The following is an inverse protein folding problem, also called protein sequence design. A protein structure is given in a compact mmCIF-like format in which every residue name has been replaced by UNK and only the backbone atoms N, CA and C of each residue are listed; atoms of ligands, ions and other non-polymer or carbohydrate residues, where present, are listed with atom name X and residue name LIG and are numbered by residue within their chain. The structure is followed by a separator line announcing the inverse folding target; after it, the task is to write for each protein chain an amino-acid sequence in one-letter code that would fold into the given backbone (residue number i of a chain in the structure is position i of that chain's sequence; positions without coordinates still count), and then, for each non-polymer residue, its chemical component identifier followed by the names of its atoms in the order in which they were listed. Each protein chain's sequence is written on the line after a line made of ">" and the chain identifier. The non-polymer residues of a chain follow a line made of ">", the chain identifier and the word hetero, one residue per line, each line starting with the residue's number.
data_IF_645369216784
#
_entry.id   IF_645369216784
#
_cell.length_a   1.000
_cell.length_b   1.000
_cell.length_c   1.000
_cell.angle_alpha   90.00
_cell.angle_beta   90.00
_cell.angle_gamma   90.00
#
_symmetry.space_group_name_H-M   'P 1'
#
loop_
_entity.id
_entity.type
_entity.pdbx_description
1 polymer ?
#
# COMPACT_ATOMS: atom_id res chain seq x y z
N UNK A 1 14.55 -3.51 -19.95
CA UNK A 1 13.35 -4.16 -20.69
C UNK A 1 12.76 -2.76 -20.51
N UNK A 2 12.07 -2.46 -21.43
CA UNK A 2 11.23 -1.32 -21.40
C UNK A 2 9.69 -1.87 -21.44
N UNK A 3 9.01 -2.14 -19.84
CA UNK A 3 7.89 -2.76 -20.26
C UNK A 3 6.40 -1.79 -20.63
N UNK A 4 5.44 -2.14 -21.10
CA UNK A 4 4.29 -1.35 -20.96
C UNK A 4 3.22 -2.13 -20.12
N UNK A 5 2.98 -1.01 -18.94
CA UNK A 5 2.20 -1.19 -17.97
C UNK A 5 1.11 -0.67 -18.02
N UNK A 6 -0.53 -1.42 -17.78
CA UNK A 6 -1.62 -0.61 -17.18
C UNK A 6 -1.68 -0.97 -15.97
N UNK A 7 -2.00 -0.17 -15.05
CA UNK A 7 -2.88 -0.13 -13.98
C UNK A 7 -4.13 0.17 -13.94
N UNK A 8 -5.39 -0.78 -13.49
CA UNK A 8 -6.52 -0.07 -12.84
C UNK A 8 -6.74 0.06 -11.40
N UNK A 9 -6.82 1.09 -11.04
CA UNK A 9 -7.07 1.11 -9.45
C UNK A 9 -7.59 2.29 -9.06
N UNK A 10 -7.67 2.30 -7.90
CA UNK A 10 -9.10 2.86 -6.94
C UNK A 10 -8.99 4.45 -7.23
N UNK A 11 -7.99 4.97 -6.86
CA UNK A 11 -7.36 6.45 -7.13
C UNK A 11 -5.86 6.87 -6.96
N UNK A 12 -5.62 7.40 -8.05
CA UNK A 12 -4.30 7.78 -7.91
C UNK A 12 -4.24 9.82 -7.92
N UNK A 13 -5.00 10.31 -8.44
CA UNK A 13 -5.32 11.49 -8.81
C UNK A 13 -5.75 12.78 -7.16
N UNK A 14 -6.40 11.46 -6.09
CA UNK A 14 -6.35 12.22 -4.57
C UNK A 14 -6.06 11.22 -3.73
N UNK A 15 -5.26 11.85 -3.18
CA UNK A 15 -4.96 11.06 -1.71
C UNK A 15 -5.55 11.58 -0.17
N UNK A 16 -6.64 12.08 -0.78
CA UNK A 16 -7.85 12.48 0.14
C UNK A 16 -7.87 11.01 0.89
N UNK A 17 -8.53 10.84 2.19
CA UNK A 17 -8.67 9.80 2.58
C UNK A 17 -7.98 8.13 2.41
N UNK A 18 -7.24 8.34 1.33
CA UNK A 18 -6.95 6.89 0.70
C UNK A 18 -5.65 7.17 0.74
N UNK A 19 -4.63 6.08 1.46
CA UNK A 19 -3.42 6.13 1.46
C UNK A 19 -3.15 5.09 0.73
N UNK A 20 -3.35 4.55 -0.74
CA UNK A 20 -3.57 4.11 -1.91
C UNK A 20 -2.72 4.70 -2.69
N UNK A 21 -3.20 6.11 -2.55
CA UNK A 21 -2.64 6.78 -3.80
C UNK A 21 -1.23 7.05 -3.38
N UNK A 22 -0.67 7.06 -2.58
CA UNK A 22 0.85 7.79 -2.06
C UNK A 22 1.73 6.31 -2.40
N UNK A 23 1.23 4.83 -2.34
CA UNK A 23 1.33 3.52 -2.50
C UNK A 23 1.80 3.54 -3.94
N UNK A 24 0.57 4.08 -5.23
CA UNK A 24 0.66 3.94 -6.30
C UNK A 24 1.46 4.83 -7.08
N UNK A 25 1.35 5.87 -6.46
CA UNK A 25 2.51 7.21 -7.24
C UNK A 25 3.77 6.76 -7.09
N UNK A 26 4.39 6.65 -5.62
CA UNK A 26 5.45 5.99 -5.48
C UNK A 26 6.22 4.66 -6.31
N UNK A 27 5.13 3.43 -6.42
CA UNK A 27 5.28 2.32 -7.38
C UNK A 27 5.62 2.87 -8.58
N UNK A 28 4.82 3.76 -9.27
CA UNK A 28 4.97 3.72 -10.64
C UNK A 28 5.63 4.84 -11.08
N UNK A 29 6.22 5.65 -10.51
CA UNK A 29 7.13 7.02 -10.43
C UNK A 29 8.69 6.31 -10.51
N UNK A 30 8.83 5.17 -9.46
CA UNK A 30 10.41 4.45 -9.55
C UNK A 30 9.95 3.62 -10.69
N UNK A 31 9.14 2.77 -11.15
CA UNK A 31 8.91 2.23 -12.80
C UNK A 31 9.04 2.93 -13.60
N UNK A 32 8.38 4.20 -14.29
CA UNK A 32 9.22 5.21 -15.02
C UNK A 32 10.03 5.71 -15.02
N UNK A 33 10.78 6.28 -13.83
CA UNK A 33 12.17 6.44 -13.57
C UNK A 33 13.05 5.13 -14.23
N UNK A 34 12.76 3.93 -14.30
CA UNK A 34 13.75 2.44 -14.69
C UNK A 34 12.77 2.57 -15.72
N UNK A 35 12.58 3.25 -16.89
CA UNK A 35 12.12 3.05 -18.20
C UNK A 35 10.84 2.85 -18.44
N UNK A 36 9.71 2.33 -17.96
CA UNK A 36 8.70 1.60 -18.14
C UNK A 36 7.28 2.53 -18.57
N UNK A 37 6.60 2.25 -19.55
CA UNK A 37 5.58 3.42 -19.89
C UNK A 37 4.65 2.51 -18.86
N UNK A 38 3.90 3.66 -18.11
CA UNK A 38 3.02 3.04 -16.95
C UNK A 38 1.69 4.37 -17.44
N UNK A 39 0.52 3.85 -17.65
CA UNK A 39 -0.94 4.24 -18.03
C UNK A 39 -1.36 3.82 -16.60
N UNK A 40 -2.09 4.63 -15.67
CA UNK A 40 -3.06 4.34 -14.89
C UNK A 40 -4.60 4.79 -14.97
N UNK A 41 -5.37 4.06 -15.16
CA UNK A 41 -6.70 4.10 -15.46
C UNK A 41 -7.76 3.94 -14.16
N UNK A 42 -8.17 5.21 -13.62
CA UNK A 42 -9.06 5.56 -12.33
C UNK A 42 -10.56 6.32 -13.33
N UNK A 43 -11.37 5.36 -12.27
CA UNK A 43 -12.59 5.53 -12.20
C UNK A 43 -13.08 7.39 -11.98
N UNK A 44 -13.25 7.94 -12.63
CA UNK A 44 -13.90 9.37 -12.29
C UNK A 44 -15.02 9.34 -11.01
N UNK A 45 -14.93 9.04 -10.16
CA UNK A 45 -16.41 8.95 -8.94
C UNK A 45 -16.00 10.53 -8.42
N UNK A 46 -17.01 11.03 -7.94
CA UNK A 46 -17.15 12.06 -7.29
C UNK A 46 -16.79 12.65 -5.98
N UNK A 47 -16.35 11.80 -4.91
CA UNK A 47 -16.06 11.62 -4.01
C UNK A 47 -14.24 12.27 -4.31
N UNK A 48 -13.17 11.66 -4.51
CA UNK A 48 -11.92 12.02 -5.33
C UNK A 48 -11.85 13.17 -6.47
N UNK A 49 -13.23 13.50 -7.36
CA UNK A 49 -12.53 14.66 -8.17
C UNK A 49 -12.56 15.65 -7.77
N UNK A 50 -13.51 15.77 -6.33
CA UNK A 50 -13.55 17.31 -5.45
C UNK A 50 -12.20 17.12 -4.41
N UNK A 51 -11.48 16.34 -4.39
CA UNK A 51 -10.28 16.14 -3.42
C UNK A 51 -9.26 15.85 -4.29
N UNK A 52 -8.48 16.31 -5.59
CA UNK A 52 -8.00 15.99 -6.46
C UNK A 52 -6.64 16.87 -5.87
N UNK A 53 -5.04 16.06 -5.48
CA UNK A 53 -4.38 16.85 -5.39
C UNK A 53 -2.83 16.43 -6.23
N UNK A 54 -3.29 15.90 -7.30
CA UNK A 54 -2.61 15.44 -8.60
C UNK A 54 -3.20 15.08 -9.30
N UNK A 55 -2.82 16.11 -10.60
CA UNK A 55 -3.95 16.17 -11.88
C UNK A 55 -3.03 15.94 -12.82
N UNK A 56 -1.75 16.11 -13.42
CA UNK A 56 -0.92 15.61 -14.30
C UNK A 56 0.85 15.27 -14.27
N UNK A 57 0.78 14.13 -14.01
CA UNK A 57 2.06 13.75 -13.47
C UNK A 57 2.91 13.87 -14.88
N UNK A 58 4.29 13.48 -14.77
CA UNK A 58 5.22 14.30 -16.01
C UNK A 58 5.81 13.20 -16.37
N UNK A 59 6.01 12.07 -15.77
CA UNK A 59 6.50 10.79 -16.08
C UNK A 59 5.91 9.30 -16.17
N UNK A 60 4.44 9.67 -16.25
CA UNK A 60 3.53 8.46 -16.36
C UNK A 60 2.13 8.90 -17.12
N UNK A 61 1.13 8.33 -17.37
CA UNK A 61 0.33 9.06 -17.59
C UNK A 61 -1.07 8.63 -16.67
N UNK A 62 -2.03 9.58 -16.22
CA UNK A 62 -3.21 9.02 -15.92
C UNK A 62 -4.71 9.58 -16.78
N UNK A 63 -5.47 7.83 -16.87
CA UNK A 63 -6.50 8.18 -17.95
C UNK A 63 -7.81 8.32 -16.82
N UNK A 64 -8.95 9.24 -16.71
CA UNK A 64 -10.45 8.83 -16.37
C UNK A 64 -11.40 8.36 -17.14
N UNK A 65 -11.81 7.16 -16.82
CA UNK A 65 -13.16 6.53 -16.99
C UNK A 65 -14.32 6.82 -16.24
N UNK A 66 -15.67 7.16 -16.95
CA UNK A 66 -16.83 7.06 -16.38
C UNK A 66 -17.52 5.77 -15.90
N UNK A 67 -17.58 4.66 -16.60
CA UNK A 67 -17.88 3.72 -16.34
C UNK A 67 -17.63 2.47 -17.19
N UNK A 68 -17.90 1.26 -17.25
CA UNK A 68 -17.19 -0.06 -17.47
C UNK A 68 -17.16 -0.05 -18.80
N UNK A 69 -17.70 0.06 -19.68
CA UNK A 69 -18.10 0.18 -21.23
C UNK A 69 -16.93 1.59 -21.86
N UNK A 70 -16.42 2.45 -20.36
CA UNK A 70 -15.52 2.81 -20.88
C UNK A 70 -13.93 2.00 -21.39
N UNK A 71 -13.82 1.50 -20.72
CA UNK A 71 -13.11 0.31 -20.33
C UNK A 71 -12.60 -0.19 -21.62
N UNK A 72 -13.55 -1.47 -22.52
CA UNK A 72 -13.20 -1.65 -23.75
C UNK A 72 -13.15 -0.57 -25.25
N UNK A 73 -14.32 0.49 -24.93
CA UNK A 73 -14.28 1.69 -26.20
C UNK A 73 -12.76 2.04 -26.12
N UNK A 74 -12.15 2.41 -25.11
CA UNK A 74 -10.89 3.66 -25.20
C UNK A 74 -9.43 2.97 -24.80
N UNK A 75 -9.80 1.85 -24.01
CA UNK A 75 -8.03 1.57 -23.84
C UNK A 75 -8.68 -0.09 -24.09
N UNK A 76 -9.22 -0.69 -25.07
CA UNK A 76 -8.98 -1.98 -25.65
C UNK A 76 -7.80 -2.17 -26.02
N UNK A 77 -7.73 -1.23 -26.75
CA UNK A 77 -5.96 -1.24 -27.65
C UNK A 77 -5.00 -1.87 -26.92
N UNK A 78 -4.73 -0.45 -25.93
CA UNK A 78 -4.15 -0.53 -24.71
C UNK A 78 -3.88 -1.55 -23.80
N UNK A 79 -4.72 -2.03 -23.42
CA UNK A 79 -5.26 -3.70 -21.89
C UNK A 79 -4.67 -4.49 -23.03
N UNK A 80 -4.70 -4.43 -24.22
CA UNK A 80 -4.08 -5.69 -25.21
C UNK A 80 -2.98 -5.49 -25.35
N UNK A 81 -2.29 -4.95 -25.99
CA UNK A 81 -0.93 -4.43 -26.11
C UNK A 81 0.40 -4.22 -25.00
N UNK A 82 -0.43 -4.24 -23.96
CA UNK A 82 -0.01 -4.26 -22.51
C UNK A 82 1.07 -5.34 -22.14
N UNK A 83 2.18 -5.53 -21.57
CA UNK A 83 2.95 -6.41 -21.24
C UNK A 83 2.67 -6.80 -19.70
N UNK A 84 1.98 -6.01 -19.29
CA UNK A 84 1.48 -6.12 -17.93
C UNK A 84 0.20 -5.46 -17.43
N UNK A 85 -0.64 -5.94 -17.25
CA UNK A 85 -2.14 -5.40 -16.75
C UNK A 85 -2.04 -5.85 -15.59
N UNK A 86 -2.24 -4.53 -14.53
CA UNK A 86 -2.45 -4.80 -12.95
C UNK A 86 -3.98 -4.20 -12.87
N UNK A 87 -4.69 -5.08 -11.82
CA UNK A 87 -5.96 -4.61 -11.31
C UNK A 87 -5.84 -4.85 -9.65
N UNK A 88 -6.14 -3.39 -9.25
CA UNK A 88 -5.86 -3.24 -8.00
C UNK A 88 -7.03 -3.48 -6.95
N UNK A 89 -6.90 -3.78 -5.66
CA UNK A 89 -7.99 -3.77 -4.62
C UNK A 89 -9.02 -2.62 -4.74
N UNK A 90 -10.02 -2.58 -4.30
CA UNK A 90 -11.34 -1.46 -4.32
C UNK A 90 -11.65 -1.09 -5.52
N UNK A 91 -11.31 -1.66 -6.93
CA UNK A 91 -11.47 -0.86 -7.76
C UNK A 91 -13.28 -0.91 -8.42
N UNK A 92 -13.71 -0.07 -8.83
CA UNK A 92 -15.62 -0.11 -9.10
C UNK A 92 -15.82 -1.32 -9.77
N UNK A 93 -16.40 -2.12 -9.86
CA UNK A 93 -17.12 -2.91 -10.66
C UNK A 93 -15.92 -4.10 -11.27
N UNK A 94 -14.64 -4.08 -9.93
CA UNK A 94 -13.17 -4.95 -10.27
C UNK A 94 -13.41 -6.29 -11.06
N UNK A 95 -14.65 -6.91 -10.44
CA UNK A 95 -14.98 -8.59 -10.83
C UNK A 95 -15.04 -8.46 -12.72
N UNK A 96 -16.49 -7.52 -12.78
CA UNK A 96 -16.48 -7.44 -14.17
C UNK A 96 -15.37 -6.92 -15.43
N UNK A 97 -14.62 -5.76 -14.46
CA UNK A 97 -13.07 -5.54 -15.23
C UNK A 97 -11.96 -6.33 -15.28
N UNK A 98 -12.11 -7.04 -14.31
CA UNK A 98 -11.08 -8.14 -14.22
C UNK A 98 -11.22 -9.15 -15.22
N UNK A 99 -12.56 -9.68 -15.22
CA UNK A 99 -12.90 -10.43 -16.51
C UNK A 99 -12.88 -10.44 -17.55
N UNK A 100 -12.98 -9.24 -18.13
CA UNK A 100 -13.02 -8.24 -19.47
C UNK A 100 -11.33 -8.29 -20.03
N UNK A 101 -10.86 -7.45 -18.86
CA UNK A 101 -9.18 -7.53 -19.38
C UNK A 101 -8.57 -9.19 -18.99
N UNK A 102 -9.03 -10.09 -18.56
CA UNK A 102 -8.42 -12.02 -18.40
C UNK A 102 -8.40 -12.16 -20.15
N UNK A 103 -10.12 -11.91 -20.47
CA UNK A 103 -10.21 -12.22 -21.98
C UNK A 103 -9.18 -11.61 -22.87
N UNK A 104 -8.72 -10.13 -23.01
CA UNK A 104 -8.33 -9.37 -23.71
C UNK A 104 -7.05 -9.52 -23.62
N UNK A 105 -6.39 -9.69 -22.81
CA UNK A 105 -4.29 -9.21 -22.51
C UNK A 105 -4.16 -10.39 -23.18
N UNK A 106 -2.99 -9.76 -23.99
CA UNK A 106 -2.54 -10.77 -24.09
C UNK A 106 -0.80 -10.78 -23.40
N UNK A 107 -0.10 -9.99 -22.63
CA UNK A 107 0.36 -9.69 -21.42
C UNK A 107 0.23 -10.80 -20.15
N UNK A 108 0.76 -10.33 -19.19
CA UNK A 108 0.99 -10.98 -17.53
C UNK A 108 -0.51 -9.92 -17.29
N UNK A 109 -1.24 -10.79 -16.55
CA UNK A 109 -2.40 -10.11 -15.78
C UNK A 109 -1.92 -10.72 -14.14
N UNK A 110 -2.06 -9.08 -13.33
CA UNK A 110 -1.77 -9.40 -12.04
C UNK A 110 -3.32 -8.67 -11.37
N UNK A 111 -3.17 -9.28 -9.71
CA UNK A 111 -4.64 -8.77 -9.13
C UNK A 111 -2.97 -8.32 -7.85
N UNK A 112 -2.95 -6.91 -7.82
CA UNK A 112 -2.69 -6.13 -6.76
C UNK A 112 -3.13 -5.95 -5.31
N UNK A 113 -3.23 -6.69 -4.30
CA UNK A 113 -4.14 -6.63 -3.37
C UNK A 113 -3.33 -5.55 -2.29
N UNK A 114 -3.11 -4.27 -2.03
CA UNK A 114 -2.74 -3.10 -1.42
C UNK A 114 -3.59 -3.32 0.38
N UNK A 115 -4.20 -4.20 0.06
CA UNK A 115 -5.27 -4.40 1.46
C UNK A 115 -5.47 -5.95 2.13
N UNK A 116 -4.21 -6.73 1.38
CA UNK A 116 -5.03 -8.38 1.67
C UNK A 116 -4.99 -8.81 3.02
N UNK A 117 -4.62 -8.75 4.17
CA UNK A 117 -5.44 -8.75 5.12
C UNK A 117 -6.85 -8.12 5.28
N UNK A 118 -7.23 -7.63 4.86
CA UNK A 118 -8.56 -6.36 4.47
C UNK A 118 -9.57 -7.78 3.55
N UNK A 119 -8.71 -7.90 2.27
CA UNK A 119 -9.59 -8.69 1.45
C UNK A 119 -9.64 -10.23 1.84
N UNK A 120 -8.75 -10.66 2.37
CA UNK A 120 -8.97 -12.50 2.99
C UNK A 120 -9.76 -12.31 3.74
N UNK A 121 -9.46 -11.56 4.66
CA UNK A 121 -11.17 -11.52 5.75
C UNK A 121 -12.44 -11.31 5.20
N UNK A 122 -12.84 -10.82 4.07
CA UNK A 122 -13.93 -10.46 3.45
C UNK A 122 -14.49 -11.54 2.53
N UNK A 123 -12.99 -12.11 1.65
CA UNK A 123 -13.27 -12.80 0.29
C UNK A 123 -14.80 -13.40 0.00
N UNK A 124 -15.06 -14.67 1.42
CA UNK A 124 -16.04 -15.47 1.65
C UNK A 124 -17.21 -14.53 1.37
N UNK A 125 -17.61 -13.53 1.87
CA UNK A 125 -19.03 -12.88 2.35
C UNK A 125 -19.07 -11.91 1.18
N UNK A 126 -18.44 -11.97 0.01
CA UNK A 126 -18.54 -11.51 -1.25
C UNK A 126 -17.99 -9.76 -1.03
N UNK A 127 -17.14 -9.81 -2.38
CA UNK A 127 -16.16 -8.27 -2.37
C UNK A 127 -17.42 -7.83 -4.18
N UNK A 128 -16.91 -6.78 -4.23
CA UNK A 128 -17.24 -5.94 -6.02
C UNK A 128 -15.92 -5.84 -6.54
N UNK A 129 -14.85 -5.90 -5.56
CA UNK A 129 -13.74 -5.94 -6.62
C UNK A 129 -12.72 -7.60 -7.03
N UNK A 130 -13.36 -8.16 -6.05
CA UNK A 130 -12.70 -9.32 -6.34
C UNK A 130 -13.19 -10.69 -5.89
N UNK A 131 -13.55 -12.03 -6.84
CA UNK A 131 -14.14 -13.11 -5.83
C UNK A 131 -13.18 -14.14 -5.87
N UNK A 132 -13.25 -15.32 -4.78
CA UNK A 132 -11.86 -16.34 -4.84
C UNK A 132 -11.61 -17.16 -5.93
N UNK A 133 -13.05 -17.11 -6.45
CA UNK A 133 -12.90 -17.85 -8.14
C UNK A 133 -12.16 -17.20 -9.16
N UNK A 134 -11.66 -16.02 -9.02
CA UNK A 134 -10.64 -14.96 -10.43
C UNK A 134 -9.75 -15.19 -9.98
N UNK A 135 -9.05 -15.39 -8.71
CA UNK A 135 -7.40 -15.69 -7.94
C UNK A 135 -7.03 -16.88 -9.04
N UNK A 136 -7.09 -17.77 -9.19
CA UNK A 136 -6.35 -18.80 -10.05
C UNK A 136 -6.26 -18.21 -11.43
N UNK A 137 -7.22 -17.08 -11.80
CA UNK A 137 -7.58 -16.81 -12.99
C UNK A 137 -6.30 -15.95 -13.60
N UNK A 138 -5.63 -14.84 -12.47
CA UNK A 138 -4.78 -14.36 -13.10
C UNK A 138 -3.58 -14.74 -13.06
N UNK A 139 -2.35 -14.41 -13.36
CA UNK A 139 -0.75 -14.87 -13.73
C UNK A 139 -0.52 -14.78 -12.42
N UNK A 140 -0.24 -13.37 -11.70
CA UNK A 140 0.55 -13.35 -10.83
C UNK A 140 -0.26 -12.60 -9.63
N UNK A 141 -0.79 -12.87 -8.52
CA UNK A 141 -0.96 -12.37 -7.33
C UNK A 141 -0.06 -11.27 -6.09
N UNK A 142 -0.07 -10.04 -6.25
CA UNK A 142 1.28 -9.46 -5.41
C UNK A 142 0.30 -8.93 -3.97
N UNK A 143 0.60 -9.62 -2.97
CA UNK A 143 0.53 -9.30 -1.87
C UNK A 143 1.34 -8.22 -0.77
N UNK A 144 -0.07 -7.36 -0.44
CA UNK A 144 0.68 -6.70 0.74
C UNK A 144 1.31 -7.25 2.19
N UNK A 145 0.81 -8.38 1.98
CA UNK A 145 1.56 -9.38 3.21
C UNK A 145 1.83 -10.21 2.62
N UNK A 146 3.23 -10.67 3.79
CA UNK A 146 4.80 -11.30 3.36
C UNK A 146 4.40 -12.26 4.03
N UNK A 147 6.10 -12.40 4.74
CA UNK A 147 6.00 -14.14 5.47
C UNK A 147 5.39 -15.52 4.68
N UNK A 148 4.54 -16.28 4.91
CA UNK A 148 3.28 -17.23 4.92
C UNK A 148 2.52 -17.14 3.97
N UNK A 149 1.61 -15.68 3.96
CA UNK A 149 0.85 -15.17 3.33
C UNK A 149 0.79 -15.87 1.84
N UNK A 150 2.07 -15.37 1.08
CA UNK A 150 1.99 -15.80 -0.39
C UNK A 150 1.61 -17.28 -0.90
N UNK A 151 2.39 -18.28 -0.16
CA UNK A 151 2.21 -19.76 -0.04
C UNK A 151 0.80 -19.93 0.52
N UNK A 152 0.03 -19.80 1.10
CA UNK A 152 -1.24 -19.41 1.55
C UNK A 152 -2.24 -18.98 0.57
N UNK A 153 -2.28 -18.07 0.09
CA UNK A 153 -2.86 -17.38 -0.83
C UNK A 153 -2.51 -18.96 -2.68
N UNK A 154 -1.92 -19.28 -2.90
CA UNK A 154 -1.42 -20.13 -3.35
C UNK A 154 -1.87 -21.76 -3.55
N UNK A 155 -1.84 -21.89 -2.10
CA UNK A 155 -2.50 -23.34 -1.57
C UNK A 155 -4.08 -23.28 -1.22
N UNK A 156 -4.20 -22.18 -0.77
CA UNK A 156 -5.81 -22.14 -0.08
C UNK A 156 -6.64 -21.51 -1.52
N UNK A 157 -6.03 -20.82 -2.21
CA UNK A 157 -6.84 -19.66 -3.31
C UNK A 157 -6.60 -19.86 -4.81
N UNK A 158 -5.73 -20.95 -5.08
CA UNK A 158 -5.19 -21.52 -6.13
C UNK A 158 -4.31 -20.81 -6.92
N UNK A 159 -3.89 -19.28 -6.26
CA UNK A 159 -3.16 -18.62 -7.34
C UNK A 159 -1.81 -19.39 -7.70
N UNK A 160 -1.90 -19.13 -9.32
CA UNK A 160 -0.58 -19.91 -10.22
C UNK A 160 0.71 -19.46 -9.57
N UNK A 161 0.56 -17.79 -9.34
CA UNK A 161 1.82 -17.43 -8.75
C UNK A 161 1.32 -15.95 -7.43
N UNK A 162 1.10 -16.47 -6.05
CA UNK A 162 1.23 -15.43 -5.46
C UNK A 162 3.36 -14.61 -4.97
N UNK A 163 3.18 -13.13 -4.59
CA UNK A 163 4.60 -12.78 -4.29
C UNK A 163 4.14 -11.51 -3.40
N UNK A 164 5.01 -11.16 -2.54
CA UNK A 164 4.76 -9.86 -1.88
C UNK A 164 5.42 -8.69 -2.17
N UNK A 165 4.31 -7.68 -2.09
CA UNK A 165 4.64 -6.77 -2.91
C UNK A 165 4.37 -5.28 -2.32
N UNK A 166 5.57 -5.57 -0.89
CA UNK A 166 4.95 -4.01 0.50
C UNK A 166 4.55 -2.73 -0.31
N UNK A 167 3.65 -2.50 0.51
CA UNK A 167 4.03 -0.65 -0.03
C UNK A 167 5.50 -0.19 0.45
N UNK A 168 5.93 0.91 0.40
CA UNK A 168 7.29 1.38 0.67
C UNK A 168 7.07 3.11 0.33
N UNK A 169 8.17 3.61 1.31
CA UNK A 169 8.62 5.29 0.59
C UNK A 169 8.95 5.39 -0.59
N UNK A 170 8.66 6.73 -1.09
CA UNK A 170 9.53 7.15 -2.24
C UNK A 170 10.89 7.82 -1.46
N UNK A 171 11.93 7.61 -1.70
CA UNK A 171 12.77 7.83 -1.15
C UNK A 171 13.56 9.31 -1.71
N UNK A 172 13.10 10.04 -2.54
CA UNK A 172 13.29 11.40 -3.29
C UNK A 172 12.14 12.58 -2.55
N UNK A 173 10.91 11.85 -2.03
CA UNK A 173 9.64 12.31 -1.81
C UNK A 173 10.10 12.74 -0.02
N UNK A 174 10.46 11.27 0.56
CA UNK A 174 10.57 11.21 2.21
C UNK A 174 11.97 11.13 2.63
N UNK A 175 12.30 12.74 2.63
CA UNK A 175 13.82 12.94 3.25
C UNK A 175 13.24 13.98 4.85
N UNK A 176 14.48 13.60 5.60
CA UNK A 176 14.79 14.60 6.42
C UNK A 176 14.25 15.77 6.27
N UNK A 177 13.68 16.86 7.18
CA UNK A 177 13.38 18.09 7.30
C UNK A 177 14.12 18.80 8.47
N UNK A 178 14.63 19.95 8.49
CA UNK A 178 15.05 20.84 9.44
C UNK A 178 13.42 21.14 9.60
N UNK A 179 13.46 21.09 10.92
CA UNK A 179 12.12 21.56 11.90
C UNK A 179 12.25 21.30 13.04
N UNK A 180 11.48 22.52 13.79
CA UNK A 180 11.73 22.45 15.36
C UNK A 180 10.62 21.69 15.71
N UNK A 181 10.75 20.58 16.92
CA UNK A 181 10.33 19.66 17.12
C UNK A 181 9.08 20.15 17.96
N UNK A 182 7.37 19.77 17.56
CA UNK A 182 6.32 20.51 17.74
C UNK A 182 5.70 19.41 18.64
N UNK A 183 5.41 18.09 18.54
CA UNK A 183 4.85 17.18 18.75
C UNK A 183 5.56 15.78 19.40
N UNK A 184 5.47 15.88 21.15
CA UNK A 184 6.35 14.60 21.15
C UNK A 184 5.56 12.91 21.29
N UNK A 185 4.11 13.50 20.18
CA UNK A 185 3.85 12.12 19.62
C UNK A 185 2.79 12.35 18.44
N UNK A 186 2.70 11.87 16.99
CA UNK A 186 2.27 12.16 16.36
C UNK A 186 2.14 11.21 15.22
N UNK A 187 0.69 11.02 15.10
CA UNK A 187 -0.13 9.99 14.10
C UNK A 187 -0.46 10.51 12.68
N UNK A 188 -0.34 9.96 11.34
CA UNK A 188 -0.79 10.24 10.10
C UNK A 188 -1.72 9.28 9.76
N UNK A 189 -2.59 9.19 9.91
CA UNK A 189 -3.93 8.07 9.60
C UNK A 189 -5.40 8.56 9.35
N UNK A 190 -6.29 8.12 8.16
CA UNK A 190 -7.51 8.43 8.17
C UNK A 190 -8.24 7.40 9.30
N UNK A 191 -9.31 7.38 9.63
CA UNK A 191 -10.53 7.14 10.95
C UNK A 191 -10.69 5.58 10.09
N UNK A 192 -10.84 4.56 11.05
CA UNK A 192 -11.08 3.25 10.87
C UNK A 192 -11.30 2.74 12.36
N UNK A 193 -12.58 2.28 12.66
CA UNK A 193 -13.36 1.98 13.70
C UNK A 193 -12.43 0.27 14.38
N UNK A 194 -11.85 -0.23 13.50
CA UNK A 194 -11.01 -1.38 13.91
C UNK A 194 -9.54 -0.98 14.41
N UNK A 195 -9.04 0.24 13.81
CA UNK A 195 -7.83 0.93 14.75
C UNK A 195 -8.02 1.87 15.96
N UNK A 196 -9.10 2.40 16.00
CA UNK A 196 -9.64 3.45 16.69
C UNK A 196 -9.13 3.05 18.50
N UNK A 197 -9.31 1.73 18.81
CA UNK A 197 -8.98 1.05 20.07
C UNK A 197 -7.35 1.13 20.49
N UNK A 198 -6.50 1.08 19.50
CA UNK A 198 -5.40 1.34 19.41
C UNK A 198 -4.85 2.68 19.46
N UNK A 199 -5.43 3.49 18.88
CA UNK A 199 -5.43 5.20 18.16
C UNK A 199 -5.34 5.36 20.05
N UNK A 200 -6.86 4.88 20.64
CA UNK A 200 -6.96 5.65 21.99
C UNK A 200 -5.73 4.67 23.18
N UNK A 201 -5.54 3.96 23.14
CA UNK A 201 -4.84 3.26 24.06
C UNK A 201 -3.25 3.81 23.63
N UNK A 202 -2.50 4.24 22.82
CA UNK A 202 -1.18 4.44 22.65
C UNK A 202 -0.91 6.04 21.94
N UNK A 203 -1.90 6.87 22.08
CA UNK A 203 -1.84 8.38 21.66
C UNK A 203 -2.86 8.82 22.62
N UNK A 204 -4.04 8.73 22.51
CA UNK A 204 -5.08 9.43 23.64
C UNK A 204 -4.45 9.45 25.26
N UNK A 205 -4.50 8.25 24.97
CA UNK A 205 -4.71 7.66 27.15
C UNK A 205 -3.10 8.63 27.38
N UNK A 206 -2.11 8.50 26.78
CA UNK A 206 -0.93 8.93 26.69
C UNK A 206 -0.73 10.22 26.77
N UNK A 207 -1.96 11.45 26.19
CA UNK A 207 -2.35 13.02 25.81
C UNK A 207 -2.23 13.06 27.32
N UNK A 208 -3.96 12.13 27.86
CA UNK A 208 -4.17 12.62 29.05
C UNK A 208 -3.17 12.95 30.16
N UNK A 209 -2.67 11.79 30.48
CA UNK A 209 -1.87 11.57 31.27
C UNK A 209 -0.59 12.44 31.24
N UNK A 210 -0.27 12.93 29.88
CA UNK A 210 0.90 14.16 29.76
C UNK A 210 0.22 15.20 29.51
N UNK A 211 -0.04 15.96 30.23
CA UNK A 211 -1.19 17.21 29.78
C UNK A 211 0.23 18.25 29.32
N UNK A 212 1.25 18.41 29.66
CA UNK A 212 2.12 19.53 29.19
C UNK A 212 2.91 19.02 27.93
N UNK A 213 2.70 17.68 27.66
CA UNK A 213 3.32 17.60 26.16
C UNK A 213 2.16 17.97 25.07
N UNK A 214 2.50 18.00 23.91
CA UNK A 214 1.45 18.18 22.71
C UNK A 214 1.97 16.99 21.78
N UNK A 215 0.34 16.59 21.26
CA UNK A 215 0.74 15.93 20.11
C UNK A 215 -0.57 16.05 19.23
N UNK A 216 -0.25 15.52 18.57
CA UNK A 216 -0.65 15.53 16.83
C UNK A 216 -1.40 14.15 16.49
N UNK A 217 -3.08 14.48 15.77
CA UNK A 217 -3.37 13.89 14.94
C UNK A 217 -3.56 13.93 13.61
N UNK A 218 -3.09 13.69 12.27
CA UNK A 218 -3.66 13.79 10.93
C UNK A 218 -4.43 13.09 10.28
N UNK A 219 -6.02 13.32 9.34
CA UNK A 219 -5.82 12.63 8.92
C UNK A 219 -7.27 12.90 9.09
N UNK A 220 -8.19 11.60 7.80
CA UNK A 220 -9.92 12.24 7.55
C UNK A 220 -11.08 11.19 8.21
N UNK A 221 -12.13 11.89 8.35
CA UNK A 221 -13.07 11.05 8.51
C UNK A 221 -13.86 10.27 10.15
N UNK A 222 -12.66 11.18 11.19
CA UNK A 222 -12.50 10.88 12.44
C UNK A 222 -14.37 11.74 12.51
N UNK A 223 -14.88 10.51 13.43
CA UNK A 223 -16.38 10.73 13.96
C UNK A 223 -16.01 11.98 15.13
N UNK A 224 -17.12 12.82 14.88
CA UNK A 224 -17.74 14.00 16.30
C UNK A 224 -17.46 13.33 17.18
N UNK A 225 -18.16 12.19 17.40
CA UNK A 225 -18.29 11.77 19.20
C UNK A 225 -16.81 11.29 20.02
N UNK A 226 -15.49 11.17 19.19
CA UNK A 226 -14.26 11.09 19.92
C UNK A 226 -14.21 12.35 20.84
N UNK A 227 -14.06 11.89 22.07
CA UNK A 227 -13.49 12.96 22.80
C UNK A 227 -11.95 13.41 22.92
N UNK A 228 -11.68 14.12 22.20
CA UNK A 228 -9.99 14.52 21.79
C UNK A 228 -9.64 15.17 23.32
N UNK A 229 -8.57 15.20 23.63
CA UNK A 229 -7.84 15.54 24.28
C UNK A 229 -7.13 17.29 24.50
N UNK A 230 -7.29 18.35 25.28
CA UNK A 230 -7.28 19.49 24.67
C UNK A 230 -5.76 19.49 24.06
N UNK A 231 -4.32 18.72 24.83
CA UNK A 231 -3.04 18.93 23.70
C UNK A 231 -2.88 17.95 22.63
N UNK A 232 -3.83 17.51 21.69
CA UNK A 232 -4.11 16.58 20.91
C UNK A 232 -4.88 17.75 19.77
N UNK A 233 -3.87 17.98 19.03
CA UNK A 233 -3.49 19.42 17.78
C UNK A 233 -4.93 18.27 16.53
N UNK A 234 -5.53 18.40 16.28
CA UNK A 234 -5.92 17.69 14.69
C UNK A 234 -6.21 18.33 13.59
N UNK A 235 -5.60 17.92 12.98
CA UNK A 235 -5.63 18.10 11.21
C UNK A 235 -6.10 17.27 10.05
N UNK A 236 -6.98 17.74 9.53
CA UNK A 236 -8.75 17.00 8.85
C UNK A 236 -8.07 16.17 7.71
N UNK A 237 -6.89 17.01 7.03
CA UNK A 237 -5.87 16.07 5.55
C UNK A 237 -4.49 16.96 5.84
N UNK A 238 -3.57 16.17 5.60
CA UNK A 238 -2.32 16.69 5.25
C UNK A 238 -1.56 15.70 3.54
N UNK A 239 -1.55 16.93 2.56
CA UNK A 239 -1.16 16.29 1.05
C UNK A 239 -0.02 15.88 1.41
N UNK A 240 0.29 14.71 0.65
CA UNK A 240 1.40 13.97 0.55
C UNK A 240 2.60 15.08 0.77
N UNK A 241 2.83 15.78 -0.28
CA UNK A 241 3.89 17.01 -0.02
C UNK A 241 4.02 16.95 1.63
N UNK A 242 3.62 17.57 2.44
CA UNK A 242 3.36 18.10 3.71
C UNK A 242 3.36 17.08 4.74
N UNK A 243 3.69 15.57 4.45
CA UNK A 243 4.18 14.56 5.11
C UNK A 243 5.51 14.64 5.92
N UNK A 244 6.46 14.77 4.33
CA UNK A 244 7.89 15.01 5.55
C UNK A 244 7.94 16.22 6.40
N UNK A 245 7.64 16.88 6.29
CA UNK A 245 7.49 18.20 7.70
C UNK A 245 6.94 17.77 9.28
N UNK A 246 5.82 17.25 8.45
CA UNK A 246 4.88 16.64 10.03
C UNK A 246 5.54 15.48 10.29
N UNK A 247 6.38 14.55 9.46
CA UNK A 247 6.84 13.54 10.26
C UNK A 247 8.41 14.16 11.07
N UNK A 248 8.68 15.05 10.35
CA UNK A 248 10.20 15.90 11.38
C UNK A 248 9.42 16.74 12.18
N UNK A 249 8.58 17.38 12.33
CA UNK A 249 8.03 18.42 13.35
C UNK A 249 7.99 16.85 14.80
N UNK A 250 7.85 15.81 15.04
CA UNK A 250 7.31 14.60 16.09
C UNK A 250 8.81 14.25 16.70
N UNK A 251 8.47 14.38 17.89
CA UNK A 251 9.86 14.03 18.47
C UNK A 251 10.06 11.81 18.55
N UNK A 252 8.79 11.36 18.08
CA UNK A 252 7.98 10.50 17.32
C UNK A 252 6.95 9.77 16.70
N UNK A 253 6.98 9.41 15.83
CA UNK A 253 5.52 8.54 15.24
C UNK A 253 4.95 7.48 15.64
N UNK A 254 3.59 7.71 15.49
CA UNK A 254 3.03 6.65 15.81
C UNK A 254 2.63 5.81 14.62
N UNK A 255 2.54 4.43 15.09
CA UNK A 255 1.87 3.60 13.89
C UNK A 255 0.98 2.84 14.53
N UNK A 256 -0.40 2.86 14.80
CA UNK A 256 -1.84 2.23 15.06
C UNK A 256 -1.93 1.07 13.92
N UNK A 257 -1.81 -0.26 13.70
CA UNK A 257 -2.05 -1.53 13.03
C UNK A 257 -3.81 -1.64 13.21
N UNK A 258 -4.21 -2.08 12.02
CA UNK A 258 -5.55 -2.06 11.65
C UNK A 258 -6.01 -3.34 12.13
N UNK A 259 -6.94 -3.93 12.97
CA UNK A 259 -7.38 -5.30 13.43
C UNK A 259 -7.32 -6.75 12.58
N UNK A 260 -7.57 -6.66 11.02
CA UNK A 260 -7.60 -7.66 10.32
C UNK A 260 -6.13 -7.83 9.87
N UNK A 261 -4.92 -6.28 9.70
CA UNK A 261 -3.25 -6.46 9.74
C UNK A 261 -3.07 -7.31 10.81
N UNK A 262 -3.23 -7.20 12.07
CA UNK A 262 -2.78 -7.78 13.24
C UNK A 262 -2.79 -9.15 13.15
N UNK A 263 -4.13 -9.30 13.06
CA UNK A 263 -4.78 -10.79 13.15
C UNK A 263 -4.22 -11.43 11.92
N UNK A 264 -3.93 -11.19 10.71
CA UNK A 264 -2.82 -11.91 9.49
C UNK A 264 -1.80 -11.84 9.71
N UNK A 265 -0.76 -10.60 10.44
CA UNK A 265 0.18 -10.22 10.39
C UNK A 265 1.00 -10.29 9.17
N UNK A 266 2.51 -9.80 9.40
CA UNK A 266 3.43 -9.35 8.12
C UNK A 266 3.24 -8.42 6.97
N UNK A 267 2.35 -7.44 7.71
CA UNK A 267 1.67 -6.31 6.18
C UNK A 267 1.83 -5.11 7.54
N UNK A 268 2.99 -4.51 7.20
CA UNK A 268 3.69 -3.14 7.43
C UNK A 268 1.96 -2.01 6.49
N UNK A 269 2.45 -1.41 7.54
CA UNK A 269 1.20 -0.19 6.78
C UNK A 269 2.94 0.87 5.85
N UNK A 270 2.04 1.56 5.12
CA UNK A 270 3.06 2.87 4.47
C UNK A 270 3.56 3.61 5.59
N UNK A 271 2.96 4.00 6.43
CA UNK A 271 3.95 5.32 7.42
C UNK A 271 5.20 4.34 8.14
N UNK A 272 5.44 3.03 8.19
CA UNK A 272 6.12 2.71 9.10
C UNK A 272 7.55 3.27 8.42
N UNK A 273 7.53 3.16 6.87
CA UNK A 273 8.20 2.98 5.88
C UNK A 273 8.83 4.83 5.31
N UNK A 274 7.33 5.82 5.14
CA UNK A 274 7.40 7.23 5.23
C UNK A 274 7.96 7.69 6.39
N UNK A 275 7.84 7.36 7.66
CA UNK A 275 8.27 7.97 8.67
C UNK A 275 10.05 7.83 9.06
N UNK A 276 10.37 6.46 9.10
CA UNK A 276 11.57 5.84 9.11
C UNK A 276 12.46 6.16 7.91
N UNK A 277 11.91 6.78 6.85
CA UNK A 277 12.88 7.36 5.76
C UNK A 277 12.72 9.17 5.85
N UNK A 278 12.14 9.99 6.55
CA UNK A 278 11.97 11.02 6.98
C UNK A 278 12.92 11.25 8.43
N UNK A 279 13.35 10.25 9.04
CA UNK A 279 14.14 10.49 10.15
C UNK A 279 13.76 10.16 11.62
N UNK A 280 12.02 10.26 11.49
CA UNK A 280 11.51 9.90 12.64
C UNK A 280 11.34 8.70 13.08
N UNK A 281 11.43 8.37 14.63
CA UNK A 281 11.66 6.96 14.65
C UNK A 281 10.10 6.71 15.28
N UNK A 282 10.15 5.40 15.20
CA UNK A 282 8.70 5.16 15.13
C UNK A 282 8.29 4.09 16.22
N UNK A 283 7.07 4.53 17.14
CA UNK A 283 6.50 3.56 17.80
C UNK A 283 5.35 3.09 17.37
N UNK A 284 5.74 1.42 17.38
CA UNK A 284 4.47 0.93 16.75
C UNK A 284 3.59 -0.40 17.64
N UNK A 285 2.36 -0.16 17.86
CA UNK A 285 1.51 -2.05 18.60
C UNK A 285 2.30 -3.17 17.91
N UNK A 286 2.07 -3.93 18.72
CA UNK A 286 2.53 -4.94 17.88
C UNK A 286 1.84 -5.98 17.22
N UNK A 287 2.73 -6.72 15.91
CA UNK A 287 2.00 -7.78 15.29
C UNK A 287 2.72 -8.46 14.82
N UNK A 288 2.07 -10.04 14.44
CA UNK A 288 3.12 -11.18 14.07
C UNK A 288 3.92 -10.48 12.90
N UNK A 289 5.32 -10.67 12.59
CA UNK A 289 6.50 -9.97 11.70
C UNK A 289 6.78 -8.80 11.32
N UNK A 290 6.18 -8.46 12.35
CA UNK A 290 6.74 -6.44 12.69
C UNK A 290 8.64 -6.84 12.67
N UNK A 291 8.85 -7.76 13.13
CA UNK A 291 10.35 -8.57 13.29
C UNK A 291 10.92 -8.44 11.74
N UNK A 292 10.28 -8.44 11.30
CA UNK A 292 10.91 -9.31 9.79
C UNK A 292 11.05 -7.76 8.54
N UNK A 293 10.33 -7.03 9.19
CA UNK A 293 10.59 -5.61 8.57
C UNK A 293 11.57 -4.60 9.14
N UNK A 294 11.31 -4.81 10.42
CA UNK A 294 12.00 -3.44 11.38
C UNK A 294 12.90 -4.31 12.76
N UNK A 295 14.18 -4.23 12.96
CA UNK A 295 14.92 -4.74 14.50
C UNK A 295 14.20 -3.86 15.58
N UNK A 296 13.65 -4.92 16.36
CA UNK A 296 12.69 -4.11 17.49
C UNK A 296 13.96 -3.94 18.40
N UNK A 297 13.80 -2.20 19.24
CA UNK A 297 14.50 -1.57 19.70
C UNK A 297 15.96 -0.59 19.51
N UNK A 298 16.20 -1.00 18.07
CA UNK A 298 16.85 -0.64 17.29
C UNK A 298 16.90 0.03 15.99
N UNK A 299 15.77 -0.47 15.41
CA UNK A 299 15.32 0.33 14.35
C UNK A 299 13.46 0.36 14.59
N UNK A 300 12.69 -0.21 15.42
CA UNK A 300 11.35 0.43 16.09
C UNK A 300 11.20 0.11 17.28
N UNK A 301 10.57 0.70 18.16
CA UNK A 301 10.29 0.44 19.22
C UNK A 301 8.72 0.42 19.15
N UNK A 302 8.56 -0.23 20.70
CA UNK A 302 7.08 -1.54 20.33
C UNK A 302 6.60 -0.77 21.49
N UNK A 303 5.21 -1.11 21.74
CA UNK A 303 4.58 -0.39 22.65
C UNK A 303 3.06 -1.68 22.82
N UNK A 304 2.65 -1.86 23.97
CA UNK A 304 1.41 -2.42 24.02
C UNK A 304 0.41 -1.67 24.48
N UNK A 305 1.11 -0.79 25.44
CA UNK A 305 0.02 -0.24 26.37
C UNK A 305 0.60 1.80 26.67
N UNK A 306 -0.51 1.90 27.26
CA UNK A 306 -0.37 3.68 27.35
C UNK A 306 1.00 4.02 28.33
N UNK A 307 1.43 3.13 29.39
CA UNK A 307 2.32 3.43 29.84
C UNK A 307 3.82 2.85 29.14
N UNK A 308 3.86 2.06 28.17
CA UNK A 308 4.87 2.12 27.79
C UNK A 308 5.19 3.17 26.84
N UNK A 309 4.29 3.67 26.35
CA UNK A 309 4.22 5.16 25.46
C UNK A 309 5.02 6.26 26.37
N UNK A 310 4.58 6.31 27.68
CA UNK A 310 4.31 7.31 28.43
C UNK A 310 6.28 7.43 29.09
N UNK A 311 6.55 5.96 29.09
CA UNK A 311 8.47 5.31 29.21
C UNK A 311 8.71 5.86 28.29
N UNK A 312 8.73 5.97 27.13
CA UNK A 312 9.28 5.86 25.69
C UNK A 312 9.79 7.43 25.44
N UNK A 313 8.39 8.54 25.98
CA UNK A 313 8.63 9.53 25.80
C UNK A 313 9.26 10.65 26.95
N UNK A 314 9.10 9.88 28.06
CA UNK A 314 10.01 10.50 28.84
C UNK A 314 11.34 10.36 29.42
N UNK A 315 11.45 8.99 29.24
CA UNK A 315 12.80 8.26 29.49
C UNK A 315 14.02 8.08 28.53
N UNK A 316 13.21 8.15 27.16
CA UNK A 316 14.28 7.84 25.70
C UNK A 316 15.58 8.75 25.99
N UNK A 317 16.48 8.74 26.18
CA UNK A 317 18.05 9.70 25.94
C UNK A 317 17.60 9.89 24.29
N UNK A 318 17.74 11.11 23.87
CA UNK A 318 18.02 11.71 22.63
C UNK A 318 19.05 11.13 21.63
N UNK A 319 20.20 10.64 22.39
CA UNK A 319 21.24 10.13 21.44
C UNK A 319 20.79 8.60 20.90
N UNK A 320 19.88 7.97 22.08
CA UNK A 320 18.99 6.46 21.94
C UNK A 320 18.47 7.04 20.72
N UNK A 321 17.18 7.84 21.04
CA UNK A 321 16.44 8.08 20.03
C UNK A 321 17.07 8.23 18.51
N UNK A 322 17.91 9.26 18.36
CA UNK A 322 18.55 9.57 17.01
C UNK A 322 19.24 8.50 16.29
N UNK A 323 20.11 7.17 17.35
CA UNK A 323 20.24 6.36 16.78
C UNK A 323 19.05 4.68 16.05
N UNK A 324 18.07 5.18 16.65
CA UNK A 324 17.08 4.13 16.40
C UNK A 324 16.24 5.33 15.28
N UNK A 325 16.19 6.44 14.96
CA UNK A 325 15.63 6.92 13.52
C UNK A 325 16.80 6.50 12.13
N UNK A 326 17.78 7.14 12.82
CA UNK A 326 19.17 6.69 11.91
C UNK A 326 19.26 5.03 11.23
N UNK A 327 19.33 4.27 12.24
CA UNK A 327 19.02 2.79 11.90
C UNK A 327 17.65 2.33 10.67
N UNK A 328 16.68 2.76 11.42
CA UNK A 328 15.13 2.64 10.63
C UNK A 328 15.09 3.16 9.35
N UNK A 329 15.48 4.43 9.56
CA UNK A 329 16.09 5.69 7.93
C UNK A 329 17.03 4.16 6.90
N UNK A 330 18.32 4.02 7.59
CA UNK A 330 18.70 2.88 6.90
C UNK A 330 18.52 1.54 6.56
N UNK A 331 17.57 0.93 7.11
CA UNK A 331 16.63 -0.14 6.81
C UNK A 331 15.82 0.21 5.67
N UNK A 332 14.78 1.52 5.51
CA UNK A 332 14.15 1.57 4.88
C UNK A 332 14.73 1.92 2.84
N UNK A 333 16.17 2.92 3.74
CA UNK A 333 16.67 3.28 2.03
C UNK A 333 17.79 1.85 1.27
N UNK A 334 17.92 0.93 1.97
CA UNK A 334 18.49 -0.48 1.93
C UNK A 334 17.71 -1.64 1.20
N UNK A 335 16.35 -1.19 1.61
CA UNK A 335 14.90 -2.89 1.73
C UNK A 335 13.85 -2.28 0.87
N UNK A 336 13.47 -0.57 1.39
CA UNK A 336 12.10 -0.93 1.12
C UNK A 336 11.64 0.49 0.73
N UNK A 337 12.45 0.98 -0.59
CA UNK A 337 12.00 2.20 -1.19
C UNK A 337 11.29 1.60 -2.23
N UNK A 338 10.67 2.16 -2.87
CA UNK A 338 9.60 2.42 -4.58
C UNK A 338 10.18 2.03 -5.64
N UNK A 339 11.63 2.38 -5.25
CA UNK A 339 12.80 2.02 -6.53
C UNK A 339 13.48 0.00 -6.02
N UNK A 340 13.31 -0.10 -4.79
CA UNK A 340 13.20 -2.17 -4.72
C UNK A 340 11.98 -2.73 -4.87
N UNK A 341 10.72 -1.59 -4.85
CA UNK A 341 9.44 -2.47 -5.11
C UNK A 341 8.85 -2.73 -7.08
N UNK A 342 9.78 -1.19 -7.63
CA UNK A 342 9.51 -1.54 -8.97
C UNK A 342 10.83 -2.73 -9.36
N UNK A 343 11.78 -2.83 -8.94
CA UNK A 343 12.80 -4.30 -9.18
C UNK A 343 11.51 -5.68 -9.11
N UNK A 344 11.84 -5.81 -7.99
CA UNK A 344 10.79 -6.32 -7.36
C UNK A 344 9.33 -7.04 -8.49
N UNK A 345 9.23 -6.30 -8.78
CA UNK A 345 7.68 -5.77 -9.82
C UNK A 345 8.43 -6.70 -11.74
N UNK A 346 9.36 -5.95 -11.78
CA UNK A 346 9.88 -6.30 -12.70
C UNK A 346 10.76 -8.33 -12.85
N UNK A 347 10.91 -8.70 -11.64
CA UNK A 347 12.11 -9.87 -11.86
C UNK A 347 10.22 -10.91 -11.30
N UNK A 348 8.71 -10.48 -11.06
CA UNK A 348 7.45 -11.04 -10.60
C UNK A 348 7.14 -11.03 -12.17
N UNK A 349 7.40 -10.00 -12.75
CA UNK A 349 6.80 -9.81 -14.28
C UNK A 349 7.70 -11.25 -15.45
N UNK A 350 8.62 -11.15 -15.15
CA UNK A 350 9.19 -12.39 -15.76
C UNK A 350 9.36 -13.53 -15.13
N UNK A 351 9.28 -13.83 -14.36
CA UNK A 351 8.93 -15.30 -13.72
C UNK A 351 7.71 -15.30 -14.22
N UNK A 352 6.41 -14.94 -13.96
CA UNK A 352 5.13 -15.23 -14.17
C UNK A 352 4.91 -15.22 -16.10
N UNK A 353 5.73 -14.29 -16.86
CA UNK A 353 5.52 -14.50 -18.02
C UNK A 353 6.45 -15.80 -18.60
N UNK A 354 8.01 -16.46 -18.00
CA UNK A 354 8.11 -17.45 -18.32
C UNK A 354 7.40 -18.65 -17.67
N UNK A 355 6.76 -18.79 -16.79
CA UNK A 355 5.41 -19.63 -15.97
C UNK A 355 4.59 -19.96 -17.32
N UNK A 356 4.35 -19.34 -17.94
CA UNK A 356 3.13 -18.92 -19.00
C UNK A 356 3.41 -19.62 -20.11
N UNK A 357 4.38 -19.04 -20.67
CA UNK A 357 5.41 -19.61 -21.78
C UNK A 357 5.39 -21.10 -21.59
N UNK A 358 5.89 -21.88 -20.37
CA UNK A 358 6.13 -23.36 -20.07
C UNK A 358 4.83 -24.27 -20.24
N UNK A 359 3.50 -23.20 -19.43
CA UNK A 359 2.35 -23.94 -19.51
C UNK A 359 1.82 -24.17 -21.10
N UNK A 360 2.04 -23.45 -21.70
CA UNK A 360 1.82 -23.45 -23.23
C UNK A 360 2.36 -23.98 -24.23
N UNK A 361 3.62 -24.07 -23.41
CA UNK A 361 4.60 -25.44 -24.45
C UNK A 361 3.86 -26.98 -24.16
N UNK A 362 3.35 -27.09 -22.48
CA UNK A 362 2.94 -28.50 -22.36
C UNK A 362 1.65 -28.45 -23.06
N UNK A 363 0.77 -27.67 -23.68
CA UNK A 363 -0.14 -28.34 -24.02
C UNK A 363 -0.25 -28.94 -25.63
N UNK A 364 -0.84 -30.32 -25.87
CA UNK A 364 -0.24 -30.39 -27.08
C UNK A 364 -1.17 -30.38 -28.46
N UNK A 365 -0.45 -29.92 -29.18
CA UNK A 365 -0.98 -29.70 -30.31
C UNK A 365 -1.82 -29.63 -30.76
N UNK A 366 -3.31 -29.63 -30.93
CA UNK A 366 -4.70 -30.44 -31.15
C UNK A 366 -4.33 -30.98 -32.56
N UNK A 367 -4.84 -32.42 -32.29
CA UNK A 367 -5.00 -32.88 -33.05
C UNK A 367 -6.21 -32.57 -34.56
N UNK A 368 -5.87 -32.28 -35.76
CA UNK A 368 -6.61 -31.93 -36.35
C UNK A 368 -7.96 -32.63 -36.54
N UNK A 369 -9.13 -32.54 -36.57
CA UNK A 369 -10.04 -33.08 -36.99
C UNK A 369 -10.31 -33.50 -38.13
N UNK A 370 -10.01 -34.66 -38.53
CA UNK A 370 -10.39 -35.42 -39.47
C UNK A 370 -11.73 -35.28 -39.74
N UNK A 371 -12.29 -34.19 -40.56
CA UNK A 371 -14.09 -34.50 -41.15
C UNK A 371 -13.78 -35.46 -41.58
N UNK A 372 -14.34 -36.89 -41.71
CA UNK A 372 -14.60 -37.83 -42.09
C UNK A 372 -16.40 -37.28 -43.55
N UNK A 373 -15.28 -37.16 -44.80
CA UNK A 373 -16.71 -36.82 -45.80
C UNK A 373 -17.78 -38.03 -45.74
N UNK A 374 -18.94 -38.20 -45.12
CA UNK A 374 -19.89 -39.22 -45.88
C UNK A 374 -20.69 -38.47 -46.85
#
# INVERSE_FOLDING_TARGET
>A
MNLSIVVVGLSVTSSWGNGHATTYRALIEALARRGHHVTFLERDVAWYREHRDLTKPSSWTVELYQSLKDIPRRFGKLIRDADLVIIGSYVPDGIAISEWIMSQARGITAFYDIDTPVTLARIDRGLDYLSAAMIPRFDLYLSFAGGPVPDMIEARYGSPMARVLYCSADADAYVPQQAQTKWALGYLGTYSEDRQPVLEQLLLSPARMLPSEQFAVAGAQYPEHIAWPDNVMRIEHLAPKQHPMFYAEQRFALNATRADMRALGFSPSVRLFEAAACGTPVISDRWPGIETIFEPSREILLASTARDVIEILRDMPEERRRTIAESARRRVLTDHTSDHRARQLEVYCAEATARRRRKSARLPAGRPVQVAEL
#
